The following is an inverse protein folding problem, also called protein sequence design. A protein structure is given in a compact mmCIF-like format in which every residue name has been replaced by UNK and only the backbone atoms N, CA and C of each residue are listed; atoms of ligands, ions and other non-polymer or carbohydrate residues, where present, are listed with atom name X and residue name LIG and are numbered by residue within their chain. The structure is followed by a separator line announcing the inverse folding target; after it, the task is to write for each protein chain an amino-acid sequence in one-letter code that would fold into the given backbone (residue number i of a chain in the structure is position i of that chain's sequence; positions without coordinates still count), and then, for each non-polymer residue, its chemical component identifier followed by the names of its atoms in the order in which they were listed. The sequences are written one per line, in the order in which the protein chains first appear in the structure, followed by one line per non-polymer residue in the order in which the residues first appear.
data_IF_758796675431
#
_entry.id   IF_758796675431
#
_cell.length_a   1.000
_cell.length_b   1.000
_cell.length_c   1.000
_cell.angle_alpha   90.00
_cell.angle_beta   90.00
_cell.angle_gamma   90.00
#
_symmetry.space_group_name_H-M   'P 1'
#
loop_
_entity.id
_entity.type
_entity.pdbx_description
1 polymer ?
#
# COMPACT_ATOMS: atom_id res chain seq x y z
N UNK A 1 -5.10 -39.91 -9.16
CA UNK A 1 -3.45 -39.95 -9.51
C UNK A 1 -4.07 -38.92 -10.64
N UNK A 2 -4.35 -37.28 -10.39
CA UNK A 2 -3.70 -36.76 -11.80
C UNK A 2 -3.09 -35.31 -10.83
N UNK A 3 -1.69 -35.11 -10.91
CA UNK A 3 -1.25 -34.53 -10.36
C UNK A 3 -0.81 -33.56 -11.50
N UNK A 4 -1.68 -32.11 -11.18
CA UNK A 4 -1.23 -30.97 -11.79
C UNK A 4 0.13 -30.81 -11.17
N UNK A 5 1.36 -30.66 -12.26
CA UNK A 5 2.56 -30.62 -11.71
C UNK A 5 2.52 -28.72 -12.62
N UNK A 6 2.14 -27.91 -11.24
CA UNK A 6 2.24 -26.64 -11.56
C UNK A 6 4.01 -25.99 -12.18
N UNK A 7 4.64 -25.57 -13.20
CA UNK A 7 5.35 -25.57 -13.55
C UNK A 7 5.72 -24.42 -12.70
N UNK A 8 6.74 -24.22 -12.01
CA UNK A 8 7.59 -23.32 -11.21
C UNK A 8 8.65 -22.72 -11.95
N UNK A 9 8.03 -21.77 -13.21
CA UNK A 9 8.74 -20.69 -13.60
C UNK A 9 9.77 -19.76 -12.39
N UNK A 10 10.65 -20.10 -12.14
CA UNK A 10 11.57 -19.93 -11.27
C UNK A 10 12.24 -18.56 -12.47
N UNK A 11 11.91 -17.43 -12.40
CA UNK A 11 12.64 -16.25 -13.09
C UNK A 11 13.44 -15.94 -11.73
N UNK A 12 14.81 -16.91 -11.96
CA UNK A 12 16.36 -15.83 -11.35
C UNK A 12 16.91 -15.28 -12.05
N UNK A 13 16.30 -14.58 -13.14
CA UNK A 13 17.22 -13.54 -14.31
C UNK A 13 17.95 -12.52 -13.03
N UNK A 14 18.58 -12.66 -12.20
CA UNK A 14 19.81 -11.93 -11.52
C UNK A 14 20.42 -11.25 -12.48
N UNK A 15 20.63 -10.01 -13.15
CA UNK A 15 20.82 -8.88 -13.46
C UNK A 15 20.93 -7.98 -12.16
N UNK A 16 22.09 -7.57 -12.38
CA UNK A 16 22.40 -6.67 -10.91
C UNK A 16 22.30 -4.89 -11.64
N UNK A 17 21.32 -4.45 -11.95
CA UNK A 17 20.88 -3.37 -12.33
C UNK A 17 20.58 -2.38 -11.21
N UNK A 18 20.92 -1.36 -11.27
CA UNK A 18 21.09 -0.77 -9.84
C UNK A 18 19.84 -0.77 -9.36
N UNK A 19 19.53 -1.42 -8.33
CA UNK A 19 18.72 -1.39 -7.23
C UNK A 19 18.65 -0.47 -6.51
N UNK A 20 17.45 -0.09 -5.42
CA UNK A 20 17.72 0.68 -4.56
C UNK A 20 18.29 -0.05 -3.39
N UNK A 21 19.63 0.46 -3.20
CA UNK A 21 20.75 -0.56 -1.60
C UNK A 21 20.44 0.81 -0.94
N UNK A 22 19.02 0.69 0.04
CA UNK A 22 19.07 1.55 0.56
C UNK A 22 19.60 1.04 2.23
N UNK A 23 20.33 -0.09 1.91
CA UNK A 23 20.85 -0.78 3.26
C UNK A 23 21.87 -0.18 4.38
N UNK A 24 22.75 1.14 3.59
CA UNK A 24 22.97 1.74 3.88
C UNK A 24 22.80 3.42 4.30
N UNK A 25 21.48 3.18 4.07
CA UNK A 25 20.81 4.43 4.28
C UNK A 25 20.15 4.16 6.12
N UNK A 26 20.72 5.52 6.96
CA UNK A 26 20.34 5.54 8.55
C UNK A 26 18.76 5.41 8.74
N UNK A 27 18.93 4.11 9.18
CA UNK A 27 17.64 4.12 10.02
C UNK A 27 17.97 3.93 11.52
N UNK A 28 16.91 4.58 12.40
CA UNK A 28 16.62 4.29 13.90
C UNK A 28 16.27 2.94 14.19
N UNK A 29 15.40 1.94 13.26
CA UNK A 29 14.28 1.33 13.70
C UNK A 29 14.88 -0.03 12.90
N UNK A 30 15.19 -1.11 14.31
CA UNK A 30 15.56 -2.52 13.89
C UNK A 30 14.14 -3.45 13.39
N UNK A 31 13.64 -3.58 12.20
CA UNK A 31 12.47 -3.77 11.86
C UNK A 31 12.33 -5.21 12.41
N UNK A 32 13.12 -5.97 13.04
CA UNK A 32 13.09 -7.52 13.72
C UNK A 32 13.05 -7.27 15.69
N UNK A 33 13.36 -5.63 15.82
CA UNK A 33 12.76 -5.07 17.27
C UNK A 33 11.52 -3.98 17.40
N UNK A 34 10.58 -3.82 16.30
CA UNK A 34 9.78 -2.62 16.92
C UNK A 34 9.14 -2.96 18.03
N UNK A 35 9.05 -1.62 18.44
CA UNK A 35 8.17 -1.12 19.84
C UNK A 35 7.47 0.03 19.30
N UNK A 36 6.12 -0.45 19.28
CA UNK A 36 5.04 0.76 19.10
C UNK A 36 5.54 1.98 20.58
N UNK A 37 5.06 3.28 20.05
CA UNK A 37 5.35 4.22 20.68
C UNK A 37 4.05 4.17 21.54
N UNK A 38 3.98 4.46 22.59
CA UNK A 38 2.96 4.30 23.74
C UNK A 38 2.21 5.90 23.30
N UNK A 39 1.08 5.94 22.42
CA UNK A 39 0.63 7.08 22.09
C UNK A 39 -1.24 6.83 22.19
N UNK A 40 -1.88 7.25 22.47
CA UNK A 40 -3.48 7.30 22.56
C UNK A 40 -3.99 7.56 21.43
N UNK A 41 -4.16 6.13 20.65
CA UNK A 41 -4.53 6.68 19.43
C UNK A 41 -6.48 6.25 19.45
N UNK A 42 -7.17 7.06 18.58
CA UNK A 42 -8.47 6.65 18.01
C UNK A 42 -8.61 5.48 18.12
N UNK A 43 -9.39 4.56 18.51
CA UNK A 43 -10.26 3.61 18.71
C UNK A 43 -11.68 3.41 18.10
N UNK A 44 -11.72 4.33 17.71
CA UNK A 44 -13.55 5.02 17.25
C UNK A 44 -13.45 4.64 15.61
N UNK A 45 -14.71 3.55 15.50
CA UNK A 45 -14.95 3.35 14.15
C UNK A 45 -15.92 4.46 13.64
N UNK A 46 -16.41 5.92 14.42
CA UNK A 46 -17.40 6.62 13.97
C UNK A 46 -16.84 7.24 12.66
N UNK A 47 -17.97 7.12 11.65
CA UNK A 47 -16.67 8.33 10.09
C UNK A 47 -16.89 9.58 10.44
N UNK A 48 -17.41 10.09 11.82
CA UNK A 48 -17.30 11.32 11.71
C UNK A 48 -16.26 11.25 12.97
N UNK A 49 -15.37 10.80 13.73
CA UNK A 49 -14.65 10.98 14.94
C UNK A 49 -13.13 10.86 13.88
N UNK A 50 -12.79 12.29 13.87
CA UNK A 50 -11.52 12.96 13.23
C UNK A 50 -10.01 11.99 13.97
N UNK A 51 -9.40 12.65 13.70
CA UNK A 51 -7.63 11.95 14.02
C UNK A 51 -7.65 12.78 15.31
N UNK A 52 -6.38 12.29 15.85
CA UNK A 52 -5.68 13.43 16.83
C UNK A 52 -4.56 13.42 16.83
N UNK A 53 -4.00 14.26 16.76
CA UNK A 53 -2.61 14.31 16.31
C UNK A 53 -1.48 13.83 17.17
N UNK A 54 -0.80 13.59 17.13
CA UNK A 54 0.33 12.55 18.10
C UNK A 54 1.75 13.45 17.59
N UNK A 55 2.62 13.31 18.35
CA UNK A 55 3.77 13.90 18.40
C UNK A 55 4.68 12.20 18.06
N UNK A 56 5.70 12.18 16.92
CA UNK A 56 6.45 11.07 16.78
C UNK A 56 7.54 11.83 17.35
N UNK A 57 8.72 10.45 17.28
CA UNK A 57 9.84 9.97 17.59
C UNK A 57 10.77 10.34 16.58
N UNK A 58 10.23 10.31 15.46
CA UNK A 58 11.01 10.90 13.70
C UNK A 58 11.21 12.60 14.00
N UNK A 59 12.20 12.45 14.19
CA UNK A 59 12.67 13.97 12.91
C UNK A 59 12.45 14.21 11.60
N UNK A 60 11.94 14.71 11.71
CA UNK A 60 11.15 15.01 9.83
C UNK A 60 12.16 16.10 9.68
N UNK A 61 13.38 16.08 9.25
CA UNK A 61 14.16 17.63 8.56
C UNK A 61 13.81 17.76 6.93
N UNK A 62 13.21 18.92 6.78
CA UNK A 62 12.01 19.75 5.31
C UNK A 62 13.09 19.14 4.52
N UNK A 63 14.55 19.60 4.42
CA UNK A 63 15.42 19.73 3.53
C UNK A 63 15.81 18.86 3.10
N UNK A 64 15.50 17.15 3.57
CA UNK A 64 16.12 15.75 3.43
C UNK A 64 14.72 15.27 2.80
N UNK A 65 13.60 15.76 2.36
CA UNK A 65 12.63 14.91 1.87
C UNK A 65 11.75 16.12 1.01
N UNK A 66 11.45 15.35 0.14
CA UNK A 66 10.35 16.38 -1.02
C UNK A 66 9.29 16.94 0.27
N UNK A 67 8.79 18.31 -0.65
CA UNK A 67 7.66 18.74 -0.10
C UNK A 67 5.84 17.83 -0.38
N UNK A 68 6.06 17.53 1.09
CA UNK A 68 4.62 16.58 0.93
C UNK A 68 3.70 16.92 0.12
N UNK A 69 2.97 15.70 -0.98
CA UNK A 69 1.98 15.93 -1.51
C UNK A 69 2.43 16.56 -2.93
N UNK A 70 3.23 17.07 -3.05
CA UNK A 70 3.92 17.81 -4.00
C UNK A 70 5.17 17.02 -4.64
N UNK A 71 4.88 16.69 -6.08
CA UNK A 71 6.06 15.85 -7.22
C UNK A 71 6.99 15.91 -6.48
N UNK A 72 7.65 14.97 -6.23
CA UNK A 72 9.00 14.63 -5.07
C UNK A 72 9.93 15.41 -5.80
N UNK A 73 10.06 16.12 -7.17
CA UNK A 73 11.36 16.76 -7.47
C UNK A 73 11.00 18.23 -7.28
N UNK A 74 9.50 18.76 -6.86
CA UNK A 74 9.04 20.19 -6.81
C UNK A 74 10.23 21.22 -6.00
N UNK A 75 10.42 20.56 -5.09
CA UNK A 75 11.75 21.54 -4.06
C UNK A 75 13.58 21.18 -4.04
N UNK A 76 13.74 20.87 -5.45
CA UNK A 76 14.98 20.43 -6.09
C UNK A 76 15.53 19.43 -4.95
N UNK A 77 14.68 18.04 -4.79
CA UNK A 77 15.43 17.09 -3.99
C UNK A 77 15.57 15.82 -4.89
N UNK A 78 15.68 15.99 -6.49
CA UNK A 78 16.28 15.52 -7.60
C UNK A 78 17.79 16.05 -7.90
N UNK A 79 18.06 16.62 -7.02
CA UNK A 79 19.46 17.19 -7.06
C UNK A 79 20.07 16.93 -6.14
N UNK A 80 19.83 16.16 -4.94
CA UNK A 80 20.57 15.49 -3.79
C UNK A 80 21.79 14.30 -4.06
N UNK A 81 22.58 14.42 -3.56
CA UNK A 81 23.63 13.80 -3.66
C UNK A 81 23.38 12.33 -3.83
N UNK A 82 22.45 11.43 -2.99
CA UNK A 82 21.62 10.87 -2.91
C UNK A 82 21.11 10.25 -4.37
N UNK A 83 20.44 11.20 -4.62
CA UNK A 83 18.82 11.33 -5.52
C UNK A 83 19.96 10.76 -6.72
N UNK A 84 20.49 11.91 -7.21
CA UNK A 84 21.93 12.26 -8.47
C UNK A 84 22.61 11.07 -8.63
N UNK A 85 23.02 10.39 -7.44
CA UNK A 85 23.71 8.89 -7.72
C UNK A 85 22.76 7.91 -7.90
N UNK A 86 21.81 8.02 -7.51
CA UNK A 86 20.65 6.90 -8.23
C UNK A 86 20.26 7.01 -10.20
N UNK A 87 20.07 8.16 -10.10
CA UNK A 87 19.77 8.71 -11.03
C UNK A 87 21.15 7.90 -12.23
N UNK A 88 22.27 8.60 -12.29
CA UNK A 88 23.17 8.23 -12.97
C UNK A 88 24.00 6.75 -12.74
N UNK A 89 23.32 5.92 -12.06
CA UNK A 89 23.46 4.70 -11.69
C UNK A 89 22.78 3.94 -12.78
N UNK A 90 21.61 4.04 -12.99
CA UNK A 90 20.48 3.88 -14.28
C UNK A 90 21.10 4.01 -16.00
N UNK A 91 21.02 3.15 -16.80
CA UNK A 91 21.29 3.25 -18.49
C UNK A 91 20.49 3.63 -18.95
N UNK A 92 19.93 4.88 -18.92
CA UNK A 92 18.81 5.26 -19.49
C UNK A 92 19.06 5.49 -20.74
N UNK A 93 19.67 4.59 -21.62
CA UNK A 93 20.03 4.85 -23.21
C UNK A 93 19.21 3.57 -23.35
N UNK A 94 18.80 2.65 -22.32
CA UNK A 94 17.63 1.22 -22.54
C UNK A 94 16.41 1.56 -22.00
N UNK A 95 15.82 3.03 -22.06
CA UNK A 95 14.44 3.18 -21.08
C UNK A 95 13.58 2.99 -22.33
N UNK A 96 12.35 2.34 -22.62
CA UNK A 96 11.31 2.29 -23.20
C UNK A 96 11.47 4.11 -23.75
N UNK A 97 10.78 4.59 -25.09
CA UNK A 97 10.96 5.80 -25.60
C UNK A 97 9.38 6.07 -25.61
N UNK A 98 8.49 5.89 -24.59
CA UNK A 98 7.47 6.13 -24.45
C UNK A 98 7.25 8.20 -24.03
N UNK A 99 6.12 8.30 -24.97
CA UNK A 99 6.38 9.93 -24.67
C UNK A 99 5.51 9.89 -23.20
N UNK A 100 5.41 11.18 -22.58
CA UNK A 100 5.05 11.55 -21.29
C UNK A 100 3.82 11.66 -21.76
N UNK A 101 2.53 11.50 -21.05
CA UNK A 101 0.76 11.86 -21.32
C UNK A 101 0.62 13.27 -20.80
N UNK A 102 -0.53 13.71 -20.95
CA UNK A 102 -1.10 14.69 -20.89
C UNK A 102 -2.19 14.74 -20.36
N UNK A 103 -2.85 15.28 -19.59
CA UNK A 103 -4.20 15.15 -18.66
C UNK A 103 -4.87 15.98 -19.60
N UNK A 104 -6.87 16.34 -19.85
CA UNK A 104 -7.52 16.76 -20.69
C UNK A 104 -7.70 17.69 -19.88
N UNK A 105 -8.54 18.80 -20.07
CA UNK A 105 -9.77 19.48 -19.35
C UNK A 105 -10.14 19.54 -18.13
N UNK A 106 -10.44 18.45 -18.10
CA UNK A 106 -11.60 18.00 -17.26
C UNK A 106 -10.35 17.21 -16.47
N UNK A 107 -9.17 17.13 -16.39
CA UNK A 107 -8.36 16.68 -15.25
C UNK A 107 -7.57 15.07 -15.67
N UNK A 108 -8.93 14.21 -16.39
CA UNK A 108 -8.75 12.93 -16.84
C UNK A 108 -7.36 12.80 -17.78
N UNK A 109 -6.98 11.42 -18.25
CA UNK A 109 -6.12 11.44 -18.93
C UNK A 109 -6.34 11.73 -20.41
N UNK A 110 -5.87 12.04 -21.14
CA UNK A 110 -5.75 12.37 -22.72
C UNK A 110 -4.80 11.30 -23.66
N UNK A 111 -6.49 10.50 -23.67
CA UNK A 111 -5.69 9.28 -25.16
C UNK A 111 -6.06 9.75 -25.90
N UNK A 112 -6.03 10.82 -26.87
CA UNK A 112 -5.87 11.65 -28.14
C UNK A 112 -4.69 10.63 -28.78
N UNK A 113 -5.19 10.28 -30.02
CA UNK A 113 -3.63 9.73 -30.59
C UNK A 113 -3.15 8.56 -30.28
N UNK A 114 -3.54 7.53 -28.81
CA UNK A 114 -3.42 6.28 -28.77
C UNK A 114 -3.67 5.29 -29.23
N UNK A 115 -2.80 4.20 -30.02
CA UNK A 115 -3.01 3.61 -30.15
C UNK A 115 -3.34 2.41 -29.55
N UNK A 116 -4.49 2.45 -29.27
CA UNK A 116 -5.40 1.36 -28.56
C UNK A 116 -5.36 -0.15 -28.60
N UNK A 117 -5.71 -0.26 -29.99
CA UNK A 117 -5.59 -1.68 -30.70
C UNK A 117 -4.43 -2.37 -30.73
N UNK A 118 -3.31 -2.12 -30.82
CA UNK A 118 -1.94 -2.38 -30.84
C UNK A 118 -1.18 -2.36 -29.60
N UNK A 119 -1.70 -1.07 -28.70
CA UNK A 119 -1.18 -0.72 -27.46
C UNK A 119 0.33 -0.69 -27.26
N UNK A 120 0.97 0.23 -28.15
CA UNK A 120 3.00 0.08 -28.04
C UNK A 120 3.74 0.56 -26.83
N UNK A 121 2.40 0.75 -26.02
CA UNK A 121 3.33 1.50 -24.75
C UNK A 121 3.34 0.41 -23.47
N UNK A 122 1.96 -0.44 -23.64
CA UNK A 122 1.06 -1.61 -22.14
C UNK A 122 0.52 -0.78 -21.90
N UNK A 123 -0.20 0.33 -21.93
CA UNK A 123 -0.75 1.44 -21.47
C UNK A 123 -1.81 0.96 -20.48
N UNK A 124 -1.86 0.84 -19.04
CA UNK A 124 -2.98 0.05 -18.08
C UNK A 124 -4.35 0.99 -18.47
N UNK A 125 -4.00 2.69 -18.08
CA UNK A 125 -4.86 2.82 -18.52
C UNK A 125 -5.90 2.85 -19.26
N UNK A 126 -5.45 2.47 -20.52
CA UNK A 126 -5.94 2.75 -22.22
C UNK A 126 -6.26 0.72 -22.41
N UNK A 127 -5.61 0.31 -21.64
CA UNK A 127 -6.22 -1.26 -22.44
C UNK A 127 -5.87 -2.20 -20.93
N UNK A 128 -6.17 -2.05 -19.73
CA UNK A 128 -5.60 -2.94 -18.97
C UNK A 128 -4.33 -3.71 -19.14
N UNK A 129 -3.44 -3.52 -20.08
CA UNK A 129 -2.29 -4.13 -19.92
C UNK A 129 -1.29 -4.38 -19.30
N UNK A 130 -0.81 -5.73 -18.70
CA UNK A 130 -0.35 -6.20 -17.89
C UNK A 130 1.10 -6.69 -17.89
N UNK A 131 1.65 -6.96 -19.13
CA UNK A 131 2.50 -7.83 -19.67
C UNK A 131 3.31 -6.88 -20.65
N UNK A 132 4.47 -6.14 -19.92
CA UNK A 132 5.40 -5.52 -20.73
C UNK A 132 5.48 -5.72 -21.69
N UNK A 133 6.01 -4.81 -22.77
CA UNK A 133 6.42 -5.19 -23.82
C UNK A 133 7.86 -5.02 -24.32
N UNK A 134 8.01 -3.76 -23.21
CA UNK A 134 9.99 -3.54 -23.23
C UNK A 134 10.42 -5.08 -22.88
N UNK A 135 11.62 -5.29 -23.03
CA UNK A 135 12.65 -5.62 -22.20
C UNK A 135 13.49 -5.86 -20.89
N UNK A 136 13.48 -6.64 -20.15
CA UNK A 136 13.72 -6.21 -18.75
C UNK A 136 13.25 -5.37 -17.72
N UNK A 137 11.75 -5.95 -18.22
CA UNK A 137 10.94 -5.36 -17.09
C UNK A 137 9.86 -6.34 -16.55
N UNK A 138 9.67 -6.05 -14.98
CA UNK A 138 9.02 -7.01 -14.42
C UNK A 138 7.42 -7.03 -14.81
N UNK A 139 6.58 -8.23 -14.93
CA UNK A 139 5.05 -7.98 -15.57
C UNK A 139 4.53 -7.61 -13.95
N UNK A 140 3.46 -7.11 -14.04
CA UNK A 140 2.95 -6.51 -12.86
C UNK A 140 1.87 -8.00 -12.71
N UNK A 141 1.64 -8.21 -11.02
CA UNK A 141 0.77 -9.29 -10.46
C UNK A 141 -0.63 -8.47 -10.11
N UNK A 142 -2.16 -9.14 -10.72
CA UNK A 142 -3.09 -8.65 -10.71
C UNK A 142 -3.91 -9.90 -10.26
N UNK A 143 -3.62 -10.82 -9.88
CA UNK A 143 -4.32 -11.92 -9.33
C UNK A 143 -3.63 -12.82 -8.31
N UNK A 144 -4.07 -13.43 -7.33
CA UNK A 144 -3.42 -14.91 -6.63
C UNK A 144 -3.59 -16.02 -7.65
N UNK A 145 -2.51 -16.81 -7.61
CA UNK A 145 -2.30 -18.45 -8.31
C UNK A 145 -3.11 -18.97 -7.42
N UNK A 146 -3.40 -19.27 -5.98
CA UNK A 146 -4.19 -19.76 -5.73
C UNK A 146 -6.06 -19.66 -6.04
N UNK A 147 -6.51 -20.77 -6.55
CA UNK A 147 -7.76 -20.75 -6.56
C UNK A 147 -8.66 -19.91 -5.60
N UNK A 148 -9.90 -19.20 -5.48
CA UNK A 148 -10.70 -19.12 -4.79
C UNK A 148 -10.41 -18.00 -3.33
N UNK A 149 -8.81 -17.48 -3.76
CA UNK A 149 -7.99 -16.78 -2.93
C UNK A 149 -8.67 -15.19 -3.11
N UNK A 150 -8.75 -14.32 -1.87
CA UNK A 150 -9.00 -12.99 -1.60
C UNK A 150 -7.53 -12.21 -1.43
N UNK A 151 -7.21 -11.91 -2.54
CA UNK A 151 -6.07 -11.18 -2.31
C UNK A 151 -6.32 -9.61 -1.61
N UNK A 152 -5.71 -9.36 -0.43
CA UNK A 152 -6.22 -8.38 0.54
C UNK A 152 -5.23 -7.32 0.31
N UNK A 153 -5.89 -5.71 -0.11
CA UNK A 153 -5.16 -5.11 -0.16
C UNK A 153 -5.87 -3.53 0.47
N UNK A 154 -4.96 -2.56 1.05
CA UNK A 154 -5.11 -1.38 0.64
C UNK A 154 -4.65 -0.49 0.65
N UNK A 155 -5.02 0.59 -0.33
CA UNK A 155 -4.23 1.56 -0.26
C UNK A 155 -4.42 3.43 0.32
N UNK A 156 -3.48 4.11 -0.35
CA UNK A 156 -3.15 5.32 0.59
C UNK A 156 -3.32 5.46 2.14
N UNK A 157 -2.90 4.83 2.76
CA UNK A 157 -2.01 4.68 4.00
C UNK A 157 -0.90 5.10 4.02
N UNK A 158 -0.11 5.10 5.41
CA UNK A 158 -1.29 5.20 6.50
C UNK A 158 -1.82 6.41 6.85
N UNK A 159 -3.27 6.52 7.17
CA UNK A 159 -3.78 7.37 7.99
C UNK A 159 -3.80 7.83 9.07
N UNK A 160 -4.79 8.48 9.61
CA UNK A 160 -4.93 8.83 10.72
C UNK A 160 -5.54 8.25 11.77
N UNK A 161 -6.52 7.65 11.20
CA UNK A 161 -7.64 6.94 11.92
C UNK A 161 -7.44 5.44 11.86
N UNK A 162 -6.56 4.82 11.14
CA UNK A 162 -6.00 3.24 10.94
C UNK A 162 -5.71 2.48 12.10
N UNK A 163 -6.41 2.59 13.24
CA UNK A 163 -5.81 2.09 14.45
C UNK A 163 -6.77 0.83 15.08
N UNK A 164 -7.92 1.42 14.75
CA UNK A 164 -9.38 0.76 15.00
C UNK A 164 -9.10 -0.09 13.70
N UNK A 165 -8.70 -0.11 12.69
CA UNK A 165 -9.08 -0.74 11.11
C UNK A 165 -8.03 -1.92 11.70
N UNK A 166 -6.69 -1.69 12.30
CA UNK A 166 -5.64 -2.89 12.34
C UNK A 166 -6.01 -3.41 13.83
N UNK A 167 -6.47 -3.00 14.60
CA UNK A 167 -7.41 -3.40 15.69
C UNK A 167 -8.15 -4.89 15.04
N UNK A 168 -9.44 -4.24 14.08
CA UNK A 168 -10.17 -5.36 13.56
C UNK A 168 -9.10 -6.37 12.99
N UNK A 169 -8.03 -5.95 11.96
CA UNK A 169 -7.52 -7.13 11.65
C UNK A 169 -6.42 -7.67 12.42
N UNK A 170 -6.00 -7.21 13.51
CA UNK A 170 -5.41 -7.83 14.41
C UNK A 170 -6.13 -9.16 14.87
N UNK A 171 -7.59 -8.70 15.62
CA UNK A 171 -8.42 -9.27 16.30
C UNK A 171 -8.44 -10.55 15.47
N UNK A 172 -8.93 -10.45 14.08
CA UNK A 172 -9.08 -11.25 13.06
C UNK A 172 -8.17 -12.41 12.29
N UNK A 173 -6.80 -12.17 13.05
CA UNK A 173 -5.66 -12.43 12.69
C UNK A 173 -5.35 -12.71 11.33
N UNK A 174 -5.94 -11.39 10.55
CA UNK A 174 -5.77 -10.73 9.02
C UNK A 174 -4.86 -9.80 8.79
N UNK A 175 -4.18 -9.96 8.32
CA UNK A 175 -2.81 -9.67 7.36
C UNK A 175 -3.18 -8.89 5.92
N UNK A 176 -3.06 -7.78 5.15
CA UNK A 176 -3.16 -7.70 3.96
C UNK A 176 -1.75 -7.05 3.94
N UNK A 177 -1.80 -6.54 2.44
CA UNK A 177 -0.81 -5.98 1.60
C UNK A 177 -1.51 -4.43 1.50
N UNK A 178 -0.49 -3.81 2.50
CA UNK A 178 -0.68 -2.14 2.44
C UNK A 178 0.00 -0.93 1.56
N UNK A 179 -0.45 -0.12 0.67
CA UNK A 179 0.30 0.47 -0.35
C UNK A 179 0.16 1.77 0.51
N UNK A 180 1.52 2.43 0.80
CA UNK A 180 1.24 3.18 1.56
C UNK A 180 2.19 5.30 0.52
N UNK A 181 1.65 5.68 0.01
CA UNK A 181 1.91 7.02 0.22
C UNK A 181 3.31 7.63 0.78
N UNK A 182 4.63 7.91 0.10
CA UNK A 182 5.42 8.23 0.64
C UNK A 182 5.55 9.35 1.93
N UNK A 183 4.29 10.36 1.41
CA UNK A 183 4.38 11.28 1.92
C UNK A 183 3.38 11.02 3.76
N UNK A 184 2.28 10.37 3.48
CA UNK A 184 1.67 9.99 4.35
C UNK A 184 2.35 9.41 5.74
N UNK A 185 3.44 8.09 5.02
CA UNK A 185 4.54 7.54 5.96
C UNK A 185 5.13 8.86 6.89
N UNK A 186 5.54 10.05 6.33
CA UNK A 186 6.17 11.00 6.85
C UNK A 186 5.64 12.06 8.17
N UNK A 187 3.97 12.15 7.88
CA UNK A 187 2.83 12.58 8.46
C UNK A 187 2.50 11.81 9.55
N UNK A 188 2.20 10.55 9.22
CA UNK A 188 1.94 9.24 10.46
C UNK A 188 2.52 8.11 10.03
N UNK A 189 4.26 8.49 10.81
CA UNK A 189 5.30 7.21 11.47
C UNK A 189 4.66 6.20 11.91
N UNK A 190 3.63 6.38 13.15
CA UNK A 190 3.43 5.24 13.66
C UNK A 190 2.52 4.53 12.97
N UNK A 191 1.55 5.10 12.41
CA UNK A 191 0.73 3.78 11.24
C UNK A 191 1.69 3.03 10.66
N UNK A 192 2.69 3.67 10.09
CA UNK A 192 3.78 2.81 9.49
C UNK A 192 4.17 1.48 9.99
N UNK A 193 4.59 1.96 11.21
CA UNK A 193 5.71 1.07 12.29
C UNK A 193 4.58 -0.13 12.94
N UNK A 194 2.96 0.35 13.06
CA UNK A 194 1.99 -0.43 13.56
C UNK A 194 1.80 -1.37 12.20
N UNK A 195 1.66 -1.28 10.63
CA UNK A 195 1.97 -1.84 9.92
C UNK A 195 2.76 -3.14 9.71
N UNK A 196 4.17 -2.90 10.20
CA UNK A 196 5.10 -3.51 10.19
C UNK A 196 5.05 -4.19 11.14
N UNK A 197 4.96 -4.04 12.49
CA UNK A 197 5.00 -4.96 13.77
C UNK A 197 3.74 -5.80 13.64
N UNK A 198 2.52 -5.56 13.34
CA UNK A 198 1.37 -6.02 13.16
C UNK A 198 1.48 -7.27 11.73
N UNK A 199 2.90 -7.13 11.28
CA UNK A 199 2.85 -8.53 9.97
C UNK A 199 2.06 -8.00 8.78
N UNK A 200 1.85 -6.50 8.53
CA UNK A 200 1.06 -6.58 7.47
C UNK A 200 2.48 -6.48 6.13
N UNK A 201 1.91 -6.20 4.53
CA UNK A 201 2.88 -6.76 3.64
C UNK A 201 2.68 -5.20 2.99
N UNK A 202 3.60 -4.35 3.60
CA UNK A 202 3.87 -2.81 3.21
C UNK A 202 4.47 -2.65 2.13
N UNK A 203 3.91 -1.78 0.82
CA UNK A 203 4.48 -1.51 -0.32
C UNK A 203 4.06 0.21 -0.28
N UNK A 204 5.09 0.09 -1.22
CA UNK A 204 5.26 1.91 -1.92
C UNK A 204 3.68 2.27 -2.96
N UNK A 205 3.29 3.37 -2.69
CA UNK A 205 2.14 4.03 -3.65
C UNK A 205 2.46 5.21 -3.93
N UNK A 206 3.13 5.77 -4.30
CA UNK A 206 4.22 6.82 -4.87
C UNK A 206 4.25 8.16 -3.81
N UNK A 207 5.13 9.24 -3.90
CA UNK A 207 5.25 9.75 -2.92
C UNK A 207 4.19 10.98 -2.73
N UNK A 208 3.53 11.18 -4.15
CA UNK A 208 2.22 12.61 -4.04
C UNK A 208 1.20 12.05 -4.53
N UNK A 209 1.24 10.85 -5.10
CA UNK A 209 -0.03 10.30 -5.69
C UNK A 209 -0.38 10.72 -7.01
N UNK A 210 0.34 10.97 -7.63
CA UNK A 210 0.14 11.58 -9.12
C UNK A 210 0.10 10.27 -10.65
N UNK A 211 -0.29 10.44 -11.07
CA UNK A 211 -0.68 10.35 -12.40
C UNK A 211 1.23 9.83 -12.96
N UNK A 212 1.42 8.38 -12.78
CA UNK A 212 2.49 8.30 -13.02
C UNK A 212 3.19 8.24 -14.43
N UNK A 213 2.37 8.40 -15.91
CA UNK A 213 2.57 8.74 -16.95
C UNK A 213 2.71 9.78 -17.40
N UNK A 214 2.04 10.88 -16.42
CA UNK A 214 2.10 11.99 -16.49
C UNK A 214 3.32 12.64 -16.16
N UNK A 215 4.28 11.62 -15.46
CA UNK A 215 5.62 12.38 -15.00
C UNK A 215 6.99 12.46 -15.94
N UNK A 216 7.49 12.65 -16.18
CA UNK A 216 9.17 12.75 -16.74
C UNK A 216 10.01 11.46 -15.79
N UNK A 217 10.55 10.62 -16.36
CA UNK A 217 12.09 9.84 -15.76
C UNK A 217 12.29 10.22 -14.70
N UNK A 218 12.39 11.66 -14.56
CA UNK A 218 13.39 11.73 -13.04
C UNK A 218 12.29 11.63 -11.91
N UNK A 219 11.15 12.29 -12.46
CA UNK A 219 9.38 12.54 -11.43
C UNK A 219 9.66 11.01 -10.97
N UNK A 220 9.14 10.52 -11.84
CA UNK A 220 8.70 9.20 -12.23
C UNK A 220 9.90 8.40 -10.91
N UNK A 221 11.17 8.77 -11.11
CA UNK A 221 12.26 7.75 -10.46
C UNK A 221 12.45 8.61 -8.72
N UNK A 222 11.98 9.55 -8.58
CA UNK A 222 11.81 10.04 -7.56
C UNK A 222 10.52 9.79 -6.46
N UNK A 223 9.35 9.51 -7.20
CA UNK A 223 8.23 9.34 -6.71
C UNK A 223 8.49 7.47 -6.22
N UNK A 224 8.94 7.40 -6.45
CA UNK A 224 9.17 5.34 -6.37
C UNK A 224 10.45 5.62 -5.20
N UNK A 225 11.46 6.80 -5.46
CA UNK A 225 12.57 6.22 -4.42
C UNK A 225 12.43 7.24 -3.01
N UNK A 226 11.26 8.49 -3.13
CA UNK A 226 11.46 8.80 -1.63
C UNK A 226 10.26 7.97 -1.04
N UNK A 227 9.56 7.76 -1.37
CA UNK A 227 8.43 6.61 -0.78
C UNK A 227 9.36 5.41 -0.36
N UNK A 228 10.07 4.84 -1.06
CA UNK A 228 10.73 3.77 -0.37
C UNK A 228 11.54 3.88 0.98
N UNK A 229 12.19 5.42 -0.01
CA UNK A 229 13.35 5.84 1.94
C UNK A 229 12.73 6.50 2.99
N UNK A 230 11.26 6.97 2.48
CA UNK A 230 10.29 7.25 3.63
C UNK A 230 9.93 6.00 4.06
N UNK A 231 9.65 5.01 4.22
CA UNK A 231 9.14 3.66 4.90
C UNK A 231 10.20 2.68 5.20
N UNK A 232 11.50 3.23 4.61
CA UNK A 232 12.97 2.74 5.23
C UNK A 232 13.11 3.17 6.23
N UNK A 233 13.15 4.91 6.31
CA UNK A 233 13.44 5.78 7.21
C UNK A 233 12.50 5.43 9.07
N UNK A 234 11.29 5.40 8.55
CA UNK A 234 10.06 4.50 9.41
C UNK A 234 10.37 3.18 9.85
N UNK A 235 10.84 2.67 8.91
CA UNK A 235 9.96 0.76 9.65
C UNK A 235 11.37 0.36 9.67
N UNK A 236 12.38 0.91 9.01
CA UNK A 236 13.63 -0.45 8.77
C UNK A 236 13.92 -1.27 7.42
N UNK A 237 12.50 -1.02 6.70
CA UNK A 237 12.38 -2.16 5.35
C UNK A 237 12.34 -1.54 4.46
N UNK A 238 13.16 -1.93 3.44
CA UNK A 238 12.28 -1.15 2.14
C UNK A 238 12.09 -1.99 0.73
N UNK A 239 10.85 -1.86 0.91
CA UNK A 239 9.80 -2.36 -0.16
C UNK A 239 10.38 -2.86 -2.08
N UNK A 240 9.70 -3.89 -2.09
CA UNK A 240 10.31 -3.97 -3.63
C UNK A 240 8.31 -4.44 -4.02
N UNK A 241 7.93 -3.73 -3.75
CA UNK A 241 6.73 -4.21 -4.58
C UNK A 241 5.72 -2.69 -4.40
N UNK A 242 5.41 -2.14 -5.32
CA UNK A 242 4.34 -1.13 -5.28
C UNK A 242 3.17 -1.29 -6.03
N UNK A 243 2.02 -0.12 -6.05
CA UNK A 243 1.21 0.19 -6.88
C UNK A 243 1.29 1.66 -7.45
N UNK A 244 1.00 1.96 -8.57
CA UNK A 244 0.73 3.23 -9.58
C UNK A 244 -0.44 3.80 -8.73
N UNK A 245 -0.33 4.74 -8.87
CA UNK A 245 -1.37 6.33 -8.14
C UNK A 245 -2.39 5.75 -9.10
N UNK A 246 -3.74 5.78 -8.62
CA UNK A 246 -4.69 6.15 -9.87
C UNK A 246 -4.52 4.76 -10.90
N UNK A 247 -4.09 3.61 -10.88
CA UNK A 247 -3.48 2.83 -11.48
C UNK A 247 -3.05 2.99 -12.36
N UNK A 248 -2.05 4.23 -13.24
CA UNK A 248 -1.96 5.04 -14.42
C UNK A 248 -0.19 4.27 -14.61
N UNK A 249 -0.34 3.65 -15.14
CA UNK A 249 1.35 2.90 -15.54
C UNK A 249 1.26 2.38 -17.13
N UNK A 250 2.25 2.56 -17.46
CA UNK A 250 3.09 2.04 -18.85
C UNK A 250 4.17 1.40 -18.59
N UNK A 251 4.97 0.88 -19.85
CA UNK A 251 6.33 0.09 -20.25
C UNK A 251 7.24 1.05 -19.39
N UNK A 252 6.96 2.42 -19.97
CA UNK A 252 8.24 3.52 -19.25
C UNK A 252 8.34 3.47 -17.83
N UNK A 253 7.36 3.61 -17.56
CA UNK A 253 7.22 3.84 -15.62
C UNK A 253 7.31 2.35 -15.25
N UNK A 254 6.85 0.82 -15.63
CA UNK A 254 7.38 -0.14 -15.11
C UNK A 254 9.10 -0.56 -15.26
N UNK A 255 9.34 -0.05 -16.29
CA UNK A 255 10.91 -0.44 -16.46
C UNK A 255 11.79 0.62 -15.40
N UNK A 256 10.94 1.67 -15.49
CA UNK A 256 11.92 2.70 -14.32
C UNK A 256 11.77 1.64 -12.85
N UNK A 257 10.55 1.56 -12.38
CA UNK A 257 10.41 1.07 -11.15
C UNK A 257 11.38 -0.65 -11.11
N UNK A 258 11.36 -1.22 -12.39
CA UNK A 258 12.10 -2.34 -12.01
C UNK A 258 13.68 -2.08 -11.83
N UNK A 259 13.97 -1.08 -12.56
CA UNK A 259 15.89 -0.75 -12.41
C UNK A 259 16.05 -0.70 -10.36
N UNK A 260 14.54 -0.01 -9.48
CA UNK A 260 14.87 -0.12 -8.45
C UNK A 260 14.47 -1.38 -7.79
N UNK A 261 14.48 -2.26 -8.87
CA UNK A 261 13.77 -3.91 -7.93
C UNK A 261 12.67 -3.43 -7.67
N UNK A 262 11.52 -2.79 -8.20
CA UNK A 262 10.30 -3.15 -7.56
C UNK A 262 9.00 -3.57 -8.37
N UNK A 263 8.43 -4.49 -8.60
CA UNK A 263 7.27 -4.95 -9.22
C UNK A 263 5.80 -4.42 -8.90
N UNK A 264 5.46 -4.10 -9.78
CA UNK A 264 3.79 -3.69 -9.61
C UNK A 264 2.68 -4.67 -9.10
N UNK A 265 2.20 -4.02 -8.68
CA UNK A 265 0.49 -5.04 -7.78
C UNK A 265 -0.24 -4.11 -8.28
N UNK A 266 -0.83 -4.91 -9.16
CA UNK A 266 -2.36 -3.89 -9.68
C UNK A 266 -3.91 -4.73 -8.79
N UNK A 267 -4.66 -4.25 -9.34
CA UNK A 267 -5.52 -5.18 -9.09
C UNK A 267 -6.97 -5.95 -10.16
N UNK A 268 -7.91 -6.98 -10.01
CA UNK A 268 -8.66 -7.05 -11.21
C UNK A 268 -10.17 -7.21 -10.73
N UNK A 269 -10.48 -7.08 -9.56
CA UNK A 269 -11.64 -6.42 -8.69
C UNK A 269 -11.42 -4.73 -8.63
N UNK A 270 -12.55 -3.84 -8.31
CA UNK A 270 -12.24 -2.22 -8.00
C UNK A 270 -13.35 -2.05 -6.70
N UNK A 271 -13.62 -2.09 -5.88
CA UNK A 271 -14.76 -1.79 -4.79
C UNK A 271 -15.50 -0.02 -4.82
N UNK A 272 -14.36 0.92 -5.70
CA UNK A 272 -14.95 2.38 -5.91
C UNK A 272 -15.00 2.34 -4.43
N UNK A 273 -14.50 2.50 -3.64
CA UNK A 273 -15.04 2.65 -2.25
C UNK A 273 -14.20 4.13 -1.87
N UNK A 274 -13.35 4.92 -3.01
CA UNK A 274 -12.94 5.93 -2.71
C UNK A 274 -13.90 6.85 -3.23
N UNK A 275 -14.63 6.25 -4.39
CA UNK A 275 -15.18 7.30 -4.64
C UNK A 275 -16.83 7.36 -4.20
N UNK A 276 -17.00 6.76 -2.87
CA UNK A 276 -18.30 7.22 -2.40
C UNK A 276 -18.82 8.39 -1.63
N UNK A 277 -20.00 8.84 -2.40
CA UNK A 277 -20.14 10.72 -2.39
C UNK A 277 -19.57 11.57 -2.28
N UNK A 278 -18.38 10.89 -3.72
CA UNK A 278 -17.69 12.03 -3.91
C UNK A 278 -17.37 12.06 -5.76
N UNK A 279 -18.22 11.17 -6.20
CA UNK A 279 -18.20 11.03 -7.62
C UNK A 279 -19.57 10.62 -8.05
N UNK A 280 -20.33 11.83 -9.12
CA UNK A 280 -21.40 11.10 -9.22
C UNK A 280 -22.27 10.01 -9.45
N UNK A 281 -23.09 9.92 -8.89
CA UNK A 281 -23.54 8.12 -9.24
C UNK A 281 -22.86 7.33 -8.12
N UNK A 282 -21.73 7.30 -7.64
CA UNK A 282 -21.19 6.38 -6.69
C UNK A 282 -21.69 6.71 -5.23
N UNK A 283 -22.25 5.60 -4.50
CA UNK A 283 -23.14 5.81 -3.40
C UNK A 283 -22.84 4.79 -2.45
N UNK A 284 -22.77 5.18 -0.69
CA UNK A 284 -22.22 3.69 -0.35
C UNK A 284 -22.88 2.78 -0.89
N UNK A 285 -24.21 2.95 -0.90
CA UNK A 285 -25.02 1.22 -1.57
C UNK A 285 -24.61 1.07 -2.63
N UNK A 286 -23.96 1.73 -3.56
CA UNK A 286 -23.16 1.26 -4.85
C UNK A 286 -21.87 0.56 -4.71
N UNK A 287 -21.27 1.14 -3.50
CA UNK A 287 -19.85 0.28 -2.56
C UNK A 287 -20.27 -1.23 -1.98
N UNK A 288 -21.67 -1.18 -1.46
CA UNK A 288 -21.74 -2.25 -0.75
C UNK A 288 -22.09 -3.13 -1.53
N UNK A 289 -23.05 -3.19 -2.73
CA UNK A 289 -22.97 -3.53 -3.94
C UNK A 289 -22.09 -4.25 -4.56
N UNK A 290 -21.21 -3.62 -4.51
CA UNK A 290 -19.96 -3.98 -5.48
C UNK A 290 -19.26 -5.24 -4.34
N UNK A 291 -19.03 -5.14 -2.87
CA UNK A 291 -18.92 -6.12 -2.46
C UNK A 291 -19.92 -7.45 -2.36
N UNK A 292 -20.72 -7.07 -2.30
CA UNK A 292 -21.90 -8.34 -2.44
C UNK A 292 -21.72 -9.04 -3.69
N UNK A 293 -21.47 -8.23 -5.10
CA UNK A 293 -21.13 -8.68 -6.11
C UNK A 293 -20.15 -9.87 -6.37
N UNK A 294 -18.69 -9.27 -5.37
CA UNK A 294 -17.76 -10.14 -4.96
C UNK A 294 -17.84 -11.02 -4.33
N UNK A 295 -18.35 -11.40 -3.34
CA UNK A 295 -18.93 -12.56 -2.40
C UNK A 295 -19.69 -13.14 -3.29
N UNK A 296 -20.69 -13.03 -4.14
CA UNK A 296 -20.87 -13.64 -4.76
C UNK A 296 -20.55 -14.44 -6.03
N UNK A 297 -19.30 -13.71 -6.66
CA UNK A 297 -18.00 -14.65 -7.39
C UNK A 297 -17.48 -15.82 -6.61
N UNK A 298 -16.90 -15.28 -5.34
CA UNK A 298 -16.66 -16.48 -4.48
C UNK A 298 -17.52 -17.52 -4.48
N UNK A 299 -18.62 -17.22 -4.45
CA UNK A 299 -19.71 -18.62 -4.04
C UNK A 299 -20.22 -19.03 -5.31
N UNK A 300 -20.02 -18.49 -6.58
CA UNK A 300 -20.73 -19.24 -7.73
C UNK A 300 -19.61 -19.77 -8.80
N UNK A 301 -18.43 -20.20 -8.57
CA UNK A 301 -16.85 -20.66 -9.18
C UNK A 301 -16.01 -19.42 -9.93
N UNK A 302 -16.81 -18.08 -10.16
CA UNK A 302 -15.93 -17.42 -10.71
C UNK A 302 -14.47 -17.38 -10.59
N UNK A 303 -14.31 -17.44 -9.12
CA UNK A 303 -12.76 -17.86 -8.70
C UNK A 303 -12.38 -19.39 -8.53
N UNK A 304 -12.92 -20.19 -9.53
CA UNK A 304 -12.77 -21.75 -9.53
C UNK A 304 -10.93 -22.46 -9.77
N UNK A 305 -10.30 -21.43 -10.93
CA UNK A 305 -9.00 -21.39 -11.32
C UNK A 305 -7.95 -20.86 -10.64
N UNK A 306 -8.13 -19.62 -9.85
CA UNK A 306 -7.69 -18.35 -9.52
C UNK A 306 -7.91 -17.52 -8.86
N UNK A 307 -7.55 -16.95 -7.92
CA UNK A 307 -7.92 -15.70 -6.86
C UNK A 307 -7.96 -14.63 -7.56
N UNK A 308 -8.37 -13.41 -6.63
CA UNK A 308 -8.29 -12.36 -7.40
C UNK A 308 -7.40 -11.54 -6.39
N UNK A 309 -7.23 -9.70 -6.87
CA UNK A 309 -6.59 -9.25 -5.69
C UNK A 309 -7.37 -7.75 -5.99
N UNK A 310 -8.43 -7.21 -4.75
CA UNK A 310 -9.11 -6.72 -4.66
C UNK A 310 -8.35 -5.06 -4.23
N UNK A 311 -8.82 -3.93 -5.07
CA UNK A 311 -8.89 -2.74 -4.74
C UNK A 311 -9.54 -2.22 -3.63
N UNK A 312 -8.90 -1.50 -2.57
CA UNK A 312 -10.01 -0.92 -1.58
C UNK A 312 -9.02 -0.03 -0.61
N UNK A 313 -9.61 0.92 0.15
CA UNK A 313 -8.49 1.89 0.57
C UNK A 313 -8.55 2.31 2.30
N UNK A 314 -7.44 2.51 2.65
CA UNK A 314 -7.39 2.82 4.14
C UNK A 314 -7.79 4.54 4.04
N UNK A 315 -8.35 5.61 3.43
CA UNK A 315 -8.23 6.80 3.30
C UNK A 315 -8.73 7.14 4.71
N UNK A 316 -10.31 6.54 5.43
CA UNK A 316 -10.72 7.49 6.12
C UNK A 316 -11.83 6.21 6.38
N UNK A 317 -12.64 6.46 8.20
CA UNK A 317 -13.54 5.68 8.87
C UNK A 317 -14.09 5.01 7.84
N UNK A 318 -14.82 5.90 7.07
CA UNK A 318 -15.79 4.77 5.96
C UNK A 318 -15.24 4.43 5.09
N UNK A 319 -14.26 4.24 4.39
CA UNK A 319 -13.51 3.31 3.27
C UNK A 319 -13.07 1.97 3.92
N UNK A 320 -12.73 2.31 5.75
CA UNK A 320 -12.02 1.16 6.17
C UNK A 320 -13.56 0.79 6.59
N UNK A 321 -14.99 0.69 7.58
CA UNK A 321 -15.89 0.58 7.53
C UNK A 321 -16.62 -0.57 6.27
N UNK A 322 -16.64 0.13 4.99
CA UNK A 322 -17.22 -0.86 4.13
C UNK A 322 -16.30 -2.13 4.02
N UNK A 323 -15.05 -2.47 4.42
CA UNK A 323 -14.44 -4.15 4.27
C UNK A 323 -14.76 -4.09 5.60
N UNK A 324 -14.56 -3.87 6.66
CA UNK A 324 -15.02 -4.34 8.26
C UNK A 324 -16.29 -5.12 8.21
N UNK A 325 -17.42 -4.49 7.26
CA UNK A 325 -19.18 -4.69 7.33
C UNK A 325 -18.97 -5.86 6.60
N UNK A 326 -18.10 -6.26 5.55
CA UNK A 326 -18.29 -7.25 4.45
C UNK A 326 -17.24 -8.92 4.87
N UNK A 327 -16.61 -8.29 5.69
CA UNK A 327 -15.53 -9.30 6.48
C UNK A 327 -15.81 -10.84 6.71
N UNK A 328 -16.88 -10.53 7.26
CA UNK A 328 -17.24 -12.06 7.57
C UNK A 328 -17.50 -12.74 5.93
N UNK A 329 -18.41 -12.62 5.65
CA UNK A 329 -18.75 -12.49 4.54
C UNK A 329 -18.09 -13.24 3.43
N UNK A 330 -17.09 -12.50 2.99
CA UNK A 330 -15.90 -12.34 2.66
C UNK A 330 -15.28 -13.99 2.81
N UNK A 331 -15.24 -13.85 4.21
CA UNK A 331 -14.43 -15.31 4.76
C UNK A 331 -15.29 -16.52 4.77
N UNK A 332 -16.08 -16.24 4.55
CA UNK A 332 -17.13 -17.72 4.20
C UNK A 332 -17.29 -17.73 3.01
N UNK A 333 -17.13 -17.05 1.80
CA UNK A 333 -17.14 -16.97 0.40
C UNK A 333 -15.75 -17.19 -0.02
N UNK A 334 -14.98 -17.31 0.17
CA UNK A 334 -13.44 -17.46 -0.55
C UNK A 334 -12.92 -18.60 0.43
N UNK A 335 -12.19 -19.37 -0.17
CA UNK A 335 -11.15 -20.19 1.04
C UNK A 335 -9.69 -19.84 1.65
N UNK A 336 -9.62 -18.84 0.98
CA UNK A 336 -8.64 -18.02 1.20
C UNK A 336 -9.05 -16.67 1.62
N UNK A 337 -8.10 -16.03 2.50
CA UNK A 337 -8.16 -14.35 2.81
C UNK A 337 -7.03 -14.13 2.85
N UNK A 338 -6.10 -13.10 2.44
CA UNK A 338 -4.64 -13.02 2.83
C UNK A 338 -3.74 -11.76 2.17
N UNK A 339 -2.90 -11.49 2.44
CA UNK A 339 -1.84 -10.11 1.66
C UNK A 339 -1.35 -11.25 0.16
N UNK A 340 -1.05 -9.87 -0.43
CA UNK A 340 -0.92 -10.44 -1.75
C UNK A 340 1.03 -11.31 -1.79
N UNK A 341 1.63 -10.77 -0.66
CA UNK A 341 2.81 -11.48 -0.77
C UNK A 341 2.99 -13.03 -0.42
N UNK A 342 1.99 -13.62 0.87
CA UNK A 342 1.26 -14.45 0.93
C UNK A 342 0.96 -15.32 -0.14
N UNK A 343 0.05 -15.13 -1.09
CA UNK A 343 -0.85 -15.51 -1.86
C UNK A 343 0.00 -15.72 -3.03
N UNK A 344 1.04 -14.52 -2.86
CA UNK A 344 2.03 -14.97 -4.20
C UNK A 344 3.43 -15.71 -3.83
N UNK A 345 3.72 -16.30 -2.56
CA UNK A 345 4.20 -16.91 -2.25
C UNK A 345 5.58 -15.97 -2.38
N UNK A 346 5.86 -14.87 -2.13
CA UNK A 346 6.66 -14.06 -1.85
C UNK A 346 7.13 -14.26 -0.34
N UNK A 347 7.98 -15.13 -0.23
CA UNK A 347 8.91 -15.22 1.33
C UNK A 347 9.42 -13.91 1.58
N UNK A 348 10.19 -12.86 0.58
CA UNK A 348 11.10 -11.92 1.00
C UNK A 348 10.69 -10.68 0.04
N UNK A 349 9.45 -9.93 0.85
CA UNK A 349 9.09 -8.60 0.02
C UNK A 349 10.31 -7.71 0.25
N UNK A 350 11.14 -7.56 1.15
CA UNK A 350 11.83 -6.34 1.50
C UNK A 350 12.93 -6.74 1.09
N UNK A 351 14.01 -5.55 0.59
CA UNK A 351 15.40 -5.87 0.36
C UNK A 351 16.27 -6.71 1.48
N UNK A 352 15.99 -5.94 2.53
CA UNK A 352 16.99 -6.69 3.40
C UNK A 352 16.70 -7.69 4.20
N UNK A 353 15.80 -8.88 3.98
CA UNK A 353 15.52 -10.14 3.87
C UNK A 353 15.47 -10.71 5.28
N UNK A 354 14.82 -9.40 6.42
CA UNK A 354 15.23 -9.50 7.93
C UNK A 354 13.59 -10.21 8.19
N UNK A 355 12.82 -9.47 7.58
CA UNK A 355 11.25 -9.61 7.35
C UNK A 355 11.02 -10.65 6.61
N UNK A 356 10.37 -12.11 7.06
CA UNK A 356 9.75 -13.11 5.82
C UNK A 356 8.65 -13.67 6.14
N UNK A 357 8.27 -13.73 4.97
CA UNK A 357 6.50 -14.58 5.11
C UNK A 357 6.59 -15.73 4.56
N UNK A 358 5.38 -16.73 5.52
CA UNK A 358 5.19 -17.83 5.37
C UNK A 358 4.48 -18.24 3.90
N UNK A 359 5.45 -18.80 3.36
CA UNK A 359 4.92 -19.74 2.13
C UNK A 359 2.98 -20.10 2.13
N UNK A 360 2.44 -19.94 1.47
CA UNK A 360 0.87 -20.12 0.97
C UNK A 360 1.03 -21.28 1.85
N UNK A 361 1.01 -22.53 1.50
CA UNK A 361 0.81 -23.89 2.35
C UNK A 361 0.46 -23.84 3.63
N UNK A 362 1.92 -22.85 4.33
CA UNK A 362 2.22 -22.59 6.08
C UNK A 362 1.23 -21.72 6.02
N UNK A 363 0.85 -20.50 5.73
CA UNK A 363 0.15 -19.74 6.58
C UNK A 363 -1.40 -20.08 6.22
N UNK A 364 -1.52 -20.86 5.62
CA UNK A 364 -3.05 -21.82 5.39
C UNK A 364 -3.51 -22.85 6.77
N UNK A 365 -2.57 -23.56 6.72
CA UNK A 365 -2.57 -25.03 7.48
C UNK A 365 -1.97 -24.12 9.20
N UNK A 366 -1.73 -23.28 9.34
CA UNK A 366 -1.55 -22.50 11.03
C UNK A 366 -2.59 -22.09 11.15
N UNK A 367 -3.75 -21.44 10.48
CA UNK A 367 -5.42 -21.17 10.37
C UNK A 367 -5.90 -22.64 11.01
N UNK A 368 -5.61 -23.84 10.37
CA UNK A 368 -6.55 -24.61 10.59
C UNK A 368 -5.51 -25.45 11.85
N UNK A 369 -4.72 -25.25 12.48
CA UNK A 369 -4.15 -25.72 13.72
C UNK A 369 -3.67 -24.62 14.62
N UNK A 370 -4.47 -24.35 15.32
CA UNK A 370 -4.65 -23.66 17.01
C UNK A 370 -5.54 -23.82 17.81
N UNK A 371 -4.98 -25.38 17.92
CA UNK A 371 -5.14 -25.98 19.71
C UNK A 371 -3.86 -26.48 19.75
N UNK A 372 -3.00 -25.95 20.45
CA UNK A 372 -2.35 -25.99 21.36
C UNK A 372 -0.64 -25.50 21.70
N UNK A 373 -0.50 -25.36 22.58
CA UNK A 373 0.61 -23.77 22.40
C UNK A 373 1.84 -24.30 23.02
N UNK A 374 2.80 -22.57 22.51
CA UNK A 374 3.55 -22.41 23.32
C UNK A 374 4.50 -21.07 22.51
N UNK A 375 4.80 -20.36 22.90
CA UNK A 375 4.80 -19.38 24.58
C UNK A 375 4.98 -17.92 24.29
N UNK A 376 3.94 -17.26 24.61
CA UNK A 376 4.45 -15.75 25.26
C UNK A 376 3.30 -15.36 26.52
N UNK A 377 4.01 -15.68 27.55
CA UNK A 377 2.97 -15.32 28.50
C UNK A 377 3.28 -13.51 29.23
N UNK A 378 2.03 -13.08 28.93
CA UNK A 378 1.77 -11.42 29.43
C UNK A 378 2.28 -11.60 31.17
N UNK A 379 3.09 -10.76 31.85
CA UNK A 379 3.47 -10.98 33.07
C UNK A 379 2.43 -9.31 33.03
N UNK A 380 1.23 -9.84 33.88
CA UNK A 380 0.64 -9.41 34.46
C UNK A 380 0.92 -9.05 36.08
N UNK A 381 1.46 -8.01 36.64
CA UNK A 381 1.34 -7.92 38.18
C UNK A 381 0.74 -6.37 38.20
N UNK A 382 -0.50 -6.30 38.52
CA UNK A 382 -1.63 -5.26 39.57
C UNK A 382 -0.99 -5.49 41.31
N UNK A 383 -1.17 -4.49 41.50
CA UNK A 383 -1.58 -4.19 42.84
C UNK A 383 -2.44 -2.67 43.39
N UNK A 384 -3.09 -2.65 43.94
CA UNK A 384 -4.19 -1.42 44.07
C UNK A 384 -4.10 -0.27 45.23
N UNK A 385 -4.19 0.76 44.83
CA UNK A 385 -4.19 2.06 46.13
C UNK A 385 -5.49 2.80 45.68
N UNK A 386 -6.23 3.06 46.61
CA UNK A 386 -7.51 3.96 46.93
C UNK A 386 -7.43 5.43 46.97
N UNK A 387 -8.43 6.26 46.18
CA UNK A 387 -9.14 7.17 47.09
C UNK A 387 -8.29 8.36 47.00
N UNK A 388 -8.82 9.47 46.65
CA UNK A 388 -9.08 10.76 47.07
C UNK A 388 -9.52 11.62 46.14
N UNK A 389 -10.81 12.40 46.56
CA UNK A 389 -11.90 13.69 46.22
C UNK A 389 -10.68 14.65 45.41
N UNK A 390 -11.65 15.18 44.26
CA UNK A 390 -11.61 16.84 44.16
C UNK A 390 -10.65 17.62 43.68
N UNK A 391 -11.05 18.00 42.54
CA UNK A 391 -10.42 19.83 42.11
C UNK A 391 -10.89 19.83 40.67
N UNK A 392 -12.20 20.32 40.31
CA UNK A 392 -12.41 21.06 38.64
C UNK A 392 -11.40 22.54 38.80
N UNK A 393 -10.88 22.94 37.75
CA UNK A 393 -10.83 23.86 37.23
C UNK A 393 -11.36 24.31 35.83
N UNK A 394 -12.55 24.94 35.72
CA UNK A 394 -13.14 25.56 34.09
C UNK A 394 -12.11 26.22 33.52
N UNK A 395 -11.83 26.06 32.53
CA UNK A 395 -10.81 26.89 31.51
C UNK A 395 -12.01 27.45 30.55
N UNK A 396 -12.21 28.66 29.99
CA UNK A 396 -12.95 29.28 29.31
C UNK A 396 -12.04 28.74 27.70
N UNK A 397 -13.05 27.98 27.04
CA UNK A 397 -11.91 28.30 25.70
C UNK A 397 -12.96 28.90 24.76
N UNK A 398 -12.48 30.09 24.07
CA UNK A 398 -12.70 30.90 23.39
C UNK A 398 -13.15 29.89 21.66
N UNK A 399 -14.24 30.43 21.24
CA UNK A 399 -14.65 29.59 19.98
C UNK A 399 -13.74 30.86 19.00
N UNK A 400 -12.77 30.09 18.02
CA UNK A 400 -12.26 30.50 17.08
C UNK A 400 -12.55 29.99 15.87
N UNK A 401 -13.39 30.19 15.25
CA UNK A 401 -14.23 29.52 13.91
C UNK A 401 -12.89 29.84 13.08
N UNK A 402 -12.58 28.28 12.69
CA UNK A 402 -11.57 28.27 11.39
C UNK A 402 -11.95 27.33 10.03
N UNK A 403 -12.55 28.50 8.94
CA UNK A 403 -12.62 28.28 8.34
C UNK A 403 -12.01 26.94 7.06
N UNK A 404 -12.51 25.77 6.76
CA UNK A 404 -11.85 24.66 5.66
C UNK A 404 -11.64 25.05 4.44
N UNK A 405 -10.86 25.32 3.74
CA UNK A 405 -10.61 25.39 2.22
C UNK A 405 -10.54 23.65 2.11
N UNK A 406 -11.68 23.59 1.52
CA UNK A 406 -11.65 22.52 0.37
C UNK A 406 -11.21 22.31 -0.46
N UNK A 407 -10.21 22.03 -1.22
CA UNK A 407 -9.58 22.24 -2.72
C UNK A 407 -9.80 20.91 -3.33
N UNK A 408 -10.22 21.25 -4.23
CA UNK A 408 -10.57 20.46 -5.38
C UNK A 408 -9.51 18.92 -5.55
N UNK A 409 -10.74 17.37 -5.81
CA UNK A 409 -10.13 17.12 -6.59
C UNK A 409 -10.84 17.06 -7.91
N UNK A 410 -9.92 17.09 -9.25
CA UNK A 410 -10.78 16.87 -10.16
C UNK A 410 -9.05 16.32 -11.12
#
# INVERSE_FOLDING_TARGET
MWKYQALLLSFTSTIALGAIDLSSFPTKTDPTRLLLPAIPQTTSHDVATECTFYQSNFTIQKDQWPTVWDIATSNNMNTSSEFTRLYNSIDWSKAPNVPVRKLNAAGGLDLTGYDTVNDPACWWSATQCTKPKSQNTNADIVNCPEPETWGLTFDDGPNCSHNAFYDYLQQNNQKASMFYIGSNVLNWPYGALRGLKDGHHLCGHTWSHKMMTTLNNQEVLAELYYTAKAIKYVTGVTPLYWRPALGDLDDRVRWIATQLNMTAMLWNLDTNDWAAGTTPGITADTVNQKYLDYIQMGRNGTFQSKGNIVLSHEINNMTMDFFMKHYPEIKKSYKHVTDVATCMNISNPYFEKVITFANFDVSTTKNVSSVTGSGVVPGASGSPISGASTYIPQWKVTLLTVIFFAALVL
#
